data_IF_691085312293
#
_entry.id   IF_691085312293
#
_cell.length_a   1.000
_cell.length_b   1.000
_cell.length_c   1.000
_cell.angle_alpha   90.00
_cell.angle_beta   90.00
_cell.angle_gamma   90.00
#
_symmetry.space_group_name_H-M   'P 1'
#
loop_
_entity.id
_entity.type
_entity.pdbx_description
1 polymer ?
#
# COMPACT_ATOMS: atom_id res chain seq x y z
N UNK A 1 29.43 -37.13 -4.32
CA UNK A 1 28.63 -36.01 -4.75
C UNK A 1 28.56 -35.08 -4.45
N UNK A 2 29.18 -34.00 -4.87
CA UNK A 2 29.78 -32.70 -3.91
C UNK A 2 29.07 -31.54 -4.37
N UNK A 3 28.27 -31.27 -3.05
CA UNK A 3 27.53 -29.72 -3.74
C UNK A 3 28.94 -28.27 -4.09
N UNK A 4 27.91 -27.69 -4.58
CA UNK A 4 28.49 -26.65 -5.33
C UNK A 4 27.58 -25.64 -4.76
N UNK A 5 27.83 -24.55 -3.52
CA UNK A 5 26.92 -23.38 -3.74
C UNK A 5 26.88 -22.60 -4.67
N UNK A 6 26.48 -22.12 -5.07
CA UNK A 6 26.60 -20.71 -6.04
C UNK A 6 26.28 -19.24 -5.22
N UNK A 7 26.63 -18.63 -5.54
CA UNK A 7 26.55 -17.20 -4.92
C UNK A 7 25.43 -16.58 -5.37
N UNK A 8 24.89 -15.67 -4.55
CA UNK A 8 23.36 -14.71 -5.25
C UNK A 8 23.94 -14.02 -6.24
N UNK A 9 23.47 -13.52 -7.09
CA UNK A 9 24.07 -12.64 -7.98
C UNK A 9 24.14 -11.59 -7.95
N UNK A 10 25.53 -10.65 -7.78
CA UNK A 10 25.24 -9.44 -7.41
C UNK A 10 24.78 -8.56 -8.28
N UNK A 11 23.85 -7.59 -8.04
CA UNK A 11 23.44 -6.29 -8.36
C UNK A 11 24.56 -5.67 -9.49
N UNK A 12 24.46 -5.53 -10.78
CA UNK A 12 25.13 -4.66 -11.63
C UNK A 12 25.42 -3.50 -11.15
N UNK A 13 26.47 -2.77 -10.94
CA UNK A 13 26.47 -1.24 -10.35
C UNK A 13 27.31 -0.53 -12.07
N UNK A 14 26.11 -0.33 -13.02
CA UNK A 14 26.86 0.29 -14.12
C UNK A 14 25.71 1.59 -14.05
N UNK A 15 26.21 2.35 -13.89
CA UNK A 15 25.11 3.90 -14.04
C UNK A 15 26.12 5.35 -13.12
N UNK A 16 27.11 5.31 -12.82
CA UNK A 16 27.67 6.21 -12.42
C UNK A 16 28.97 6.51 -12.84
N UNK A 17 28.41 8.31 -13.64
CA UNK A 17 30.07 8.94 -14.27
C UNK A 17 31.06 9.08 -13.68
N UNK A 18 32.44 8.54 -14.15
CA UNK A 18 34.07 8.43 -14.07
C UNK A 18 34.36 9.94 -13.33
N UNK A 19 34.09 10.94 -12.48
CA UNK A 19 34.47 11.42 -11.96
C UNK A 19 33.93 11.80 -10.10
N UNK A 20 34.13 10.79 -9.46
CA UNK A 20 34.22 10.41 -8.00
C UNK A 20 34.52 11.82 -7.19
N UNK A 21 33.87 12.78 -6.63
CA UNK A 21 34.27 13.75 -5.75
C UNK A 21 32.70 14.55 -5.84
N UNK A 22 31.72 14.53 -4.74
CA UNK A 22 30.97 15.20 -4.11
C UNK A 22 31.41 16.50 -4.11
N UNK A 23 31.13 17.87 -4.95
CA UNK A 23 31.21 19.04 -4.48
C UNK A 23 30.20 19.46 -3.18
N UNK A 24 30.97 19.99 -1.89
CA UNK A 24 30.35 19.68 -0.76
C UNK A 24 29.22 20.93 -0.34
N UNK A 25 27.95 20.55 -0.30
CA UNK A 25 26.64 21.37 -0.20
C UNK A 25 26.77 22.39 0.66
N UNK A 26 27.02 23.62 0.11
CA UNK A 26 26.84 25.05 0.72
C UNK A 26 25.47 25.49 1.33
N UNK A 27 25.34 25.21 2.03
CA UNK A 27 23.77 26.22 2.77
C UNK A 27 23.38 27.28 2.39
N UNK A 28 22.65 27.58 2.08
CA UNK A 28 21.79 28.86 1.63
C UNK A 28 21.85 29.81 2.78
N UNK A 29 22.57 31.11 2.60
CA UNK A 29 22.52 31.74 4.42
C UNK A 29 20.66 32.06 4.70
N UNK A 30 21.00 31.87 5.70
CA UNK A 30 19.77 32.06 6.74
C UNK A 30 19.11 33.40 6.47
N UNK A 31 17.71 33.71 5.84
CA UNK A 31 17.42 34.73 5.87
C UNK A 31 17.34 34.95 7.42
N UNK A 32 17.55 36.39 7.76
CA UNK A 32 17.20 37.26 9.38
C UNK A 32 15.97 37.36 9.04
N UNK A 33 15.43 36.76 9.98
CA UNK A 33 13.84 37.14 10.40
C UNK A 33 14.25 38.09 11.59
N UNK A 34 13.80 39.32 10.98
CA UNK A 34 13.93 40.92 12.25
C UNK A 34 13.37 40.03 13.58
N UNK A 35 14.03 40.69 14.42
CA UNK A 35 13.31 40.42 15.75
C UNK A 35 11.84 41.69 16.03
N UNK A 36 11.37 41.73 16.41
CA UNK A 36 10.19 42.67 16.39
C UNK A 36 10.26 42.32 17.98
N UNK A 37 11.21 43.22 18.85
CA UNK A 37 10.44 43.37 20.29
C UNK A 37 9.32 44.29 20.12
N UNK A 38 8.61 43.62 20.85
CA UNK A 38 7.43 44.21 21.41
C UNK A 38 7.19 44.12 22.71
N UNK A 39 7.72 45.21 23.48
CA UNK A 39 7.42 45.36 24.96
C UNK A 39 6.16 45.14 25.38
N UNK A 40 4.87 44.61 25.56
CA UNK A 40 3.68 44.34 26.34
C UNK A 40 3.64 43.93 27.80
N UNK A 41 4.03 44.87 29.01
CA UNK A 41 3.61 44.49 30.03
C UNK A 41 2.03 44.83 30.03
N UNK A 42 1.97 43.33 31.10
CA UNK A 42 0.58 43.51 31.37
C UNK A 42 -0.32 42.29 32.07
N UNK A 43 -0.26 42.04 33.22
CA UNK A 43 -1.46 42.04 33.98
C UNK A 43 -2.47 40.69 33.99
N UNK A 44 -2.73 39.77 34.39
CA UNK A 44 -4.25 38.93 34.52
C UNK A 44 -5.67 38.40 33.78
N UNK A 45 -5.51 37.23 33.99
CA UNK A 45 -6.96 36.57 33.83
C UNK A 45 -6.41 35.02 33.57
N UNK A 46 -6.48 34.78 34.63
CA UNK A 46 -7.33 33.42 34.85
C UNK A 46 -7.95 32.61 33.80
N UNK A 47 -7.71 31.05 34.00
CA UNK A 47 -8.38 30.04 33.30
C UNK A 47 -8.95 30.20 32.29
N UNK A 48 -8.05 29.49 31.41
CA UNK A 48 -8.55 29.11 29.96
C UNK A 48 -9.17 27.43 29.69
N UNK A 49 -10.15 26.87 30.27
CA UNK A 49 -10.57 26.07 29.57
C UNK A 49 -9.87 24.43 28.76
N UNK A 50 -9.65 23.55 30.10
CA UNK A 50 -9.47 22.24 29.97
C UNK A 50 -10.83 21.42 28.98
N UNK A 51 -10.70 21.87 27.93
CA UNK A 51 -12.02 21.07 27.09
C UNK A 51 -11.06 21.20 25.48
N UNK A 52 -10.38 20.23 25.02
CA UNK A 52 -10.20 19.56 24.15
C UNK A 52 -9.83 17.96 23.49
N UNK A 53 -10.27 17.06 24.50
CA UNK A 53 -10.04 15.84 24.31
C UNK A 53 -10.69 14.86 23.57
N UNK A 54 -12.10 15.57 23.36
CA UNK A 54 -13.34 14.69 22.58
C UNK A 54 -13.64 14.98 21.59
N UNK A 55 -12.97 15.01 20.63
CA UNK A 55 -13.36 15.25 19.24
C UNK A 55 -12.47 13.91 18.02
N UNK A 56 -11.77 13.16 19.15
CA UNK A 56 -11.28 12.56 18.08
C UNK A 56 -11.61 10.74 18.07
N UNK A 57 -12.71 10.42 18.43
CA UNK A 57 -12.54 9.49 18.45
C UNK A 57 -13.97 8.49 18.18
N UNK A 58 -14.49 9.17 17.22
CA UNK A 58 -15.81 8.75 16.32
C UNK A 58 -15.41 8.34 14.69
N UNK A 59 -14.16 8.14 14.64
CA UNK A 59 -14.04 7.79 13.13
C UNK A 59 -13.89 6.56 13.08
N UNK A 60 -13.66 5.44 14.00
CA UNK A 60 -13.64 3.66 14.26
C UNK A 60 -14.90 3.60 13.97
N UNK A 61 -15.88 3.69 13.19
CA UNK A 61 -17.35 3.25 12.92
C UNK A 61 -16.64 2.58 11.22
N UNK A 62 -16.50 0.70 11.46
CA UNK A 62 -16.64 -0.28 10.70
C UNK A 62 -17.68 0.32 9.51
N UNK A 63 -17.47 0.88 8.38
CA UNK A 63 -18.22 0.95 7.30
C UNK A 63 -18.16 -0.76 7.06
N UNK A 64 -18.57 -1.78 7.49
CA UNK A 64 -18.99 -3.31 6.62
C UNK A 64 -19.43 -2.75 5.35
N UNK A 65 -19.88 -1.71 4.92
CA UNK A 65 -20.40 -1.63 3.52
C UNK A 65 -19.45 -0.86 2.63
N UNK A 66 -19.55 -0.85 1.47
CA UNK A 66 -18.61 -0.89 0.71
C UNK A 66 -18.25 0.68 0.04
N UNK A 67 -16.51 0.56 0.41
CA UNK A 67 -15.94 2.32 0.65
C UNK A 67 -16.43 3.27 -1.22
N UNK A 68 -17.13 2.26 -2.15
CA UNK A 68 -17.58 3.10 -3.24
C UNK A 68 -19.24 2.91 -3.24
N UNK A 69 -20.03 4.26 -3.51
CA UNK A 69 -21.28 4.07 -3.63
C UNK A 69 -21.69 3.10 -4.91
N UNK A 70 -23.10 2.32 -4.25
CA UNK A 70 -23.55 1.21 -5.37
C UNK A 70 -24.01 1.99 -6.58
N UNK A 71 -23.79 1.46 -7.64
CA UNK A 71 -24.28 2.49 -8.98
C UNK A 71 -24.63 0.90 -9.79
N UNK A 72 -25.81 1.10 -10.80
CA UNK A 72 -25.37 0.42 -11.87
C UNK A 72 -24.58 -0.25 -12.32
N UNK A 73 -23.45 -0.30 -12.39
CA UNK A 73 -22.01 -0.59 -13.12
C UNK A 73 -21.51 -0.68 -12.00
N UNK A 74 -21.55 -0.41 -10.98
CA UNK A 74 -20.98 -1.12 -9.42
C UNK A 74 -21.98 -1.54 -8.56
N UNK A 75 -22.48 -2.46 -8.87
CA UNK A 75 -23.48 -3.30 -7.72
C UNK A 75 -22.82 -3.86 -6.74
N UNK A 76 -22.04 -4.43 -6.62
CA UNK A 76 -21.23 -5.18 -5.02
C UNK A 76 -21.09 -3.91 -3.81
N UNK A 77 -21.50 -4.52 -3.12
CA UNK A 77 -21.64 -3.73 -1.68
C UNK A 77 -21.05 -4.15 -0.18
N UNK A 78 -20.46 -5.45 -0.70
CA UNK A 78 -19.71 -6.61 0.00
C UNK A 78 -18.91 -7.43 -0.52
N UNK A 79 -18.32 -8.19 0.26
CA UNK A 79 -17.21 -9.53 -0.30
C UNK A 79 -17.67 -10.72 0.87
N UNK A 80 -17.22 -11.62 0.36
CA UNK A 80 -17.27 -12.59 1.66
C UNK A 80 -15.94 -13.01 1.92
N UNK A 81 -15.33 -13.15 2.98
CA UNK A 81 -14.10 -13.90 3.64
C UNK A 81 -14.16 -15.27 3.47
N UNK A 82 -12.76 -15.70 3.08
CA UNK A 82 -13.23 -17.04 2.65
C UNK A 82 -12.57 -17.59 4.39
N UNK A 83 -13.43 -18.76 4.72
CA UNK A 83 -13.48 -19.81 5.99
C UNK A 83 -12.17 -20.23 6.47
N UNK A 84 -12.10 -19.29 7.67
CA UNK A 84 -11.32 -20.02 8.67
C UNK A 84 -11.21 -21.57 8.74
N UNK A 85 -9.57 -22.06 8.88
CA UNK A 85 -9.52 -23.36 9.30
C UNK A 85 -8.71 -23.36 10.02
N UNK A 86 -9.64 -23.98 11.89
CA UNK A 86 -9.09 -23.68 13.12
C UNK A 86 -8.12 -22.65 12.96
N UNK A 87 -8.58 -21.38 13.06
CA UNK A 87 -7.98 -20.20 13.38
C UNK A 87 -6.98 -20.23 14.65
N UNK A 88 -5.92 -19.91 14.38
CA UNK A 88 -5.35 -18.95 15.72
C UNK A 88 -5.15 -17.95 15.88
N UNK A 89 -5.18 -17.41 17.17
CA UNK A 89 -5.27 -16.16 17.71
C UNK A 89 -3.33 -16.15 18.25
N UNK A 90 -2.53 -14.70 17.55
CA UNK A 90 -0.69 -14.46 18.06
C UNK A 90 -1.02 -14.81 19.33
N UNK A 91 -1.67 -13.99 20.01
CA UNK A 91 -2.10 -14.23 21.49
C UNK A 91 -1.87 -15.87 22.53
N UNK A 92 -2.20 -16.71 21.75
CA UNK A 92 -1.80 -18.20 22.20
C UNK A 92 -0.51 -18.54 21.54
N UNK A 93 0.34 -17.61 20.73
CA UNK A 93 1.90 -17.57 20.63
C UNK A 93 2.39 -16.91 21.58
N UNK A 94 1.93 -16.27 22.65
CA UNK A 94 2.67 -15.09 23.24
C UNK A 94 2.79 -13.66 22.76
N UNK A 95 1.38 -13.54 21.62
CA UNK A 95 1.60 -11.67 21.35
C UNK A 95 0.54 -11.27 22.70
N UNK A 96 1.07 -9.63 22.99
CA UNK A 96 0.65 -9.04 23.68
C UNK A 96 -0.77 -8.33 23.65
N UNK A 97 -0.71 -7.85 21.96
CA UNK A 97 -1.06 -6.59 21.34
C UNK A 97 -1.72 -5.28 22.19
N UNK A 98 -0.62 -4.91 23.27
CA UNK A 98 -0.98 -3.72 23.95
C UNK A 98 -0.53 -2.46 23.41
N UNK A 99 -0.11 -2.77 21.83
CA UNK A 99 0.32 -1.34 21.17
C UNK A 99 1.59 -1.13 21.49
N UNK A 100 2.80 -1.50 22.35
CA UNK A 100 3.74 -1.46 22.87
C UNK A 100 4.90 -2.37 22.70
N UNK A 101 4.60 -4.06 22.96
CA UNK A 101 5.53 -5.01 23.02
C UNK A 101 5.52 -5.46 21.01
N UNK A 102 6.77 -5.79 20.59
CA UNK A 102 6.48 -6.41 19.32
C UNK A 102 6.66 -7.78 19.74
N UNK A 103 5.31 -8.01 18.54
CA UNK A 103 4.24 -9.23 18.17
C UNK A 103 5.01 -10.08 16.91
N UNK A 104 5.96 -9.14 16.38
CA UNK A 104 5.85 -9.90 14.77
C UNK A 104 6.69 -11.64 15.28
N UNK A 105 7.15 -11.72 16.82
CA UNK A 105 7.11 -13.44 16.50
C UNK A 105 6.18 -14.25 17.03
N UNK A 106 5.03 -13.75 17.31
CA UNK A 106 4.46 -14.56 17.96
C UNK A 106 3.08 -14.38 17.00
N UNK A 107 3.31 -13.46 15.77
CA UNK A 107 2.57 -13.63 14.65
C UNK A 107 3.02 -14.35 13.73
N UNK A 108 4.48 -14.66 13.63
CA UNK A 108 5.28 -15.78 12.80
C UNK A 108 4.73 -16.93 13.64
N UNK A 109 4.61 -17.31 14.35
CA UNK A 109 4.28 -18.83 14.94
C UNK A 109 3.12 -18.80 15.03
N UNK A 110 2.03 -18.00 15.16
CA UNK A 110 0.35 -17.99 14.43
C UNK A 110 0.28 -18.71 12.87
N UNK A 111 1.50 -17.59 12.20
CA UNK A 111 0.75 -18.23 10.91
C UNK A 111 1.40 -19.41 10.19
N UNK A 112 2.67 -19.92 11.15
CA UNK A 112 3.19 -20.86 10.90
C UNK A 112 2.55 -22.31 11.13
N UNK A 113 1.42 -22.21 12.51
CA UNK A 113 0.76 -22.96 12.40
C UNK A 113 -0.62 -23.18 11.94
N UNK A 114 -1.10 -22.32 11.41
CA UNK A 114 -2.48 -22.12 10.23
C UNK A 114 -3.21 -20.94 10.30
N UNK A 115 -4.18 -20.96 9.84
CA UNK A 115 -4.75 -19.94 9.67
C UNK A 115 -4.67 -19.12 10.53
N UNK A 116 -4.95 -17.66 10.63
CA UNK A 116 -4.69 -16.89 11.70
C UNK A 116 -6.05 -15.58 12.03
N UNK A 117 -6.64 -15.71 13.15
CA UNK A 117 -7.99 -14.84 13.92
C UNK A 117 -7.68 -13.51 14.57
N UNK A 118 -6.76 -12.75 14.41
CA UNK A 118 -6.74 -11.88 14.92
C UNK A 118 -7.99 -11.01 16.16
N UNK A 119 -7.88 -11.43 17.29
CA UNK A 119 -9.03 -10.63 17.70
C UNK A 119 -9.00 -9.17 18.22
N UNK A 120 -9.52 -8.18 18.66
CA UNK A 120 -9.70 -7.16 18.62
C UNK A 120 -8.27 -6.48 19.21
N UNK A 121 -7.61 -5.13 18.89
CA UNK A 121 -6.42 -5.12 19.96
C UNK A 121 -5.49 -4.33 19.03
N UNK A 122 -4.41 -3.48 19.64
CA UNK A 122 -3.47 -2.91 18.68
C UNK A 122 -2.14 -3.72 18.92
N UNK A 123 -1.67 -4.61 17.87
CA UNK A 123 -0.78 -5.41 17.68
C UNK A 123 0.37 -5.31 17.36
N UNK A 124 1.66 -4.64 17.76
CA UNK A 124 2.77 -3.42 17.05
C UNK A 124 3.50 -4.83 16.44
N UNK A 125 3.73 -5.16 14.90
CA UNK A 125 4.52 -6.15 14.15
C UNK A 125 5.53 -5.32 13.40
N UNK A 126 7.25 -4.82 14.57
CA UNK A 126 8.06 -4.52 13.80
C UNK A 126 9.09 -5.28 12.71
N UNK A 127 9.10 -6.78 13.17
CA UNK A 127 9.67 -7.13 11.92
C UNK A 127 8.25 -7.96 11.27
N UNK A 128 9.05 -8.51 9.89
CA UNK A 128 8.46 -8.96 8.98
C UNK A 128 8.01 -10.21 9.19
N UNK A 129 6.67 -10.69 8.78
CA UNK A 129 6.24 -12.08 8.86
C UNK A 129 6.08 -12.41 8.01
N UNK A 130 6.84 -13.41 7.42
CA UNK A 130 6.79 -14.22 6.19
C UNK A 130 5.95 -15.65 6.16
N UNK A 131 5.54 -15.39 5.07
CA UNK A 131 4.71 -16.89 4.60
C UNK A 131 4.84 -17.19 3.53
N UNK A 132 5.22 -19.06 3.22
CA UNK A 132 5.99 -19.59 2.40
C UNK A 132 4.90 -20.57 1.76
N UNK A 133 3.62 -20.77 3.09
CA UNK A 133 3.04 -22.19 2.43
C UNK A 133 1.61 -21.61 1.72
N UNK A 134 0.97 -22.07 0.73
CA UNK A 134 -0.27 -21.83 0.09
C UNK A 134 -1.67 -22.19 0.92
N UNK A 135 -2.63 -21.33 0.85
CA UNK A 135 -4.55 -21.64 1.33
C UNK A 135 -3.73 -21.23 2.86
N UNK A 136 -2.71 -19.98 3.21
CA UNK A 136 -2.91 -19.06 4.60
C UNK A 136 -3.91 -18.00 4.59
N UNK A 137 -4.43 -17.79 5.92
CA UNK A 137 -5.71 -17.08 6.06
C UNK A 137 -5.64 -16.35 7.38
N UNK A 138 -5.58 -15.00 6.93
CA UNK A 138 -5.18 -13.78 8.07
C UNK A 138 -6.52 -13.21 8.25
N UNK A 139 -7.81 -13.29 9.25
CA UNK A 139 -8.70 -12.36 9.40
C UNK A 139 -8.71 -11.96 10.78
N UNK A 140 -8.70 -10.28 10.70
CA UNK A 140 -8.78 -9.57 11.72
C UNK A 140 -10.55 -8.90 12.35
N UNK A 141 -10.61 -9.35 13.50
CA UNK A 141 -12.22 -8.75 14.33
C UNK A 141 -12.17 -7.28 14.15
N UNK A 142 -13.18 -7.05 14.27
CA UNK A 142 -13.86 -5.80 14.37
C UNK A 142 -12.99 -4.78 15.71
N UNK A 143 -12.27 -4.00 15.45
CA UNK A 143 -11.31 -2.94 16.68
C UNK A 143 -9.74 -3.51 16.68
N UNK A 144 -9.42 -4.34 16.16
CA UNK A 144 -8.13 -4.42 15.45
C UNK A 144 -7.21 -3.81 14.82
N UNK A 145 -6.28 -3.28 15.28
CA UNK A 145 -5.00 -2.45 14.78
C UNK A 145 -3.51 -3.64 14.61
N UNK A 146 -3.27 -3.30 13.19
CA UNK A 146 -1.72 -3.89 13.08
C UNK A 146 -0.56 -2.56 13.08
N UNK A 147 -0.01 -2.46 13.68
CA UNK A 147 0.69 -1.00 13.73
C UNK A 147 1.82 -1.56 13.59
N UNK A 148 2.97 -0.32 13.23
CA UNK A 148 4.45 -0.43 12.96
C UNK A 148 4.93 0.86 13.11
N UNK A 149 6.10 0.82 13.80
CA UNK A 149 6.88 1.69 14.58
C UNK A 149 8.16 1.96 13.83
N UNK A 150 8.61 1.27 12.99
CA UNK A 150 9.51 1.64 12.38
C UNK A 150 9.61 1.40 10.85
N UNK A 151 10.52 1.83 10.55
CA UNK A 151 10.51 2.23 8.90
C UNK A 151 11.82 1.77 7.71
N UNK A 152 12.61 0.91 8.96
CA UNK A 152 13.60 -0.19 8.02
C UNK A 152 13.78 -1.09 7.59
N UNK A 153 12.26 -1.80 7.79
CA UNK A 153 11.99 -3.08 7.11
C UNK A 153 11.20 -3.10 5.85
N UNK A 154 11.58 -4.23 5.43
CA UNK A 154 11.05 -4.74 3.93
C UNK A 154 9.75 -4.68 3.94
N UNK A 155 8.55 -5.21 4.76
CA UNK A 155 7.16 -5.59 4.54
C UNK A 155 6.82 -5.90 5.81
N UNK A 156 5.61 -5.84 6.39
CA UNK A 156 5.05 -6.13 7.85
C UNK A 156 4.68 -7.77 7.20
N UNK A 157 3.96 -8.15 5.44
CA UNK A 157 3.36 -9.18 5.89
C UNK A 157 4.72 -9.72 4.51
N UNK A 158 5.04 -10.50 4.43
CA UNK A 158 5.47 -10.89 3.33
C UNK A 158 5.60 -12.59 2.81
N UNK A 159 4.40 -12.85 1.73
CA UNK A 159 3.82 -14.12 0.93
C UNK A 159 5.41 -14.28 0.11
N UNK A 160 6.19 -15.31 0.21
CA UNK A 160 6.97 -15.17 -0.99
C UNK A 160 7.43 -17.02 -1.24
N UNK A 161 7.27 -17.11 -2.63
CA UNK A 161 6.88 -17.79 -3.21
C UNK A 161 8.42 -18.98 -3.20
N UNK A 162 9.42 -18.10 -2.81
CA UNK A 162 10.68 -18.62 -3.66
C UNK A 162 10.77 -18.71 -4.88
N UNK A 163 11.46 -20.62 -5.33
CA UNK A 163 11.08 -20.87 -6.53
C UNK A 163 9.83 -21.67 -6.31
N UNK A 164 8.49 -21.69 -5.79
CA UNK A 164 7.68 -22.67 -6.01
C UNK A 164 6.41 -21.41 -6.46
N UNK A 165 5.41 -21.96 -5.83
CA UNK A 165 3.84 -21.42 -6.24
C UNK A 165 3.15 -20.77 -4.44
N UNK A 166 2.77 -19.73 -4.32
CA UNK A 166 1.95 -19.92 -3.51
C UNK A 166 0.61 -19.48 -3.86
N UNK A 167 -1.00 -19.70 -3.51
CA UNK A 167 -2.01 -19.84 -4.08
C UNK A 167 -3.14 -20.39 -2.36
N UNK A 168 -4.18 -18.94 -3.08
CA UNK A 168 -4.97 -18.68 -2.30
C UNK A 168 -5.36 -18.29 -0.79
N UNK A 169 -4.16 -18.13 -0.71
CA UNK A 169 -3.77 -16.69 0.44
C UNK A 169 -4.75 -15.65 0.79
N UNK A 170 -4.64 -14.99 1.86
CA UNK A 170 -5.84 -13.88 2.17
C UNK A 170 -5.25 -13.24 3.49
N UNK A 171 -5.60 -11.66 3.53
CA UNK A 171 -5.52 -11.16 4.42
C UNK A 171 -6.78 -10.09 4.52
N UNK A 172 -7.60 -10.13 5.28
CA UNK A 172 -8.92 -9.74 5.68
C UNK A 172 -9.34 -8.72 6.90
N UNK A 173 -10.21 -7.65 6.37
CA UNK A 173 -10.88 -6.86 7.68
C UNK A 173 -9.42 -6.19 8.53
N UNK A 174 -8.39 -6.38 8.48
CA UNK A 174 -7.52 -5.76 9.05
C UNK A 174 -7.39 -3.94 9.06
N UNK A 175 -6.60 -3.60 10.18
CA UNK A 175 -6.63 -2.19 10.06
C UNK A 175 -5.30 -1.96 10.11
N UNK A 176 -4.18 -1.58 9.15
CA UNK A 176 -3.05 -1.15 9.21
C UNK A 176 -2.13 0.20 9.48
N UNK A 177 -1.59 0.50 10.63
CA UNK A 177 -0.80 1.89 11.18
C UNK A 177 0.88 1.54 10.27
N UNK A 178 1.46 2.25 9.72
CA UNK A 178 2.79 2.25 9.57
C UNK A 178 3.52 3.50 10.30
N UNK A 179 4.73 3.59 10.40
CA UNK A 179 5.58 4.68 11.02
C UNK A 179 5.79 6.24 10.37
N UNK A 180 5.14 6.55 9.60
CA UNK A 180 5.19 7.37 8.43
C UNK A 180 4.36 9.00 8.93
N UNK A 181 4.50 9.91 8.62
CA UNK A 181 3.60 11.01 9.09
C UNK A 181 1.64 11.29 7.76
N UNK A 182 1.06 11.94 9.02
CA UNK A 182 -0.16 12.07 8.04
C UNK A 182 -0.12 12.62 6.70
N UNK A 183 0.79 13.52 6.76
CA UNK A 183 1.14 14.26 5.17
C UNK A 183 2.33 13.17 5.12
N UNK A 184 2.44 12.56 3.96
CA UNK A 184 3.30 11.45 3.84
C UNK A 184 4.60 11.77 3.57
N UNK A 185 5.74 11.35 3.88
CA UNK A 185 7.04 11.84 3.53
C UNK A 185 7.61 10.96 2.42
N UNK A 186 7.98 11.18 1.30
CA UNK A 186 8.56 10.62 -0.06
C UNK A 186 9.92 10.39 -0.36
N UNK A 187 10.96 9.32 0.40
CA UNK A 187 11.84 9.38 -0.26
C UNK A 187 12.71 8.23 -0.49
N UNK A 188 12.78 8.04 -2.11
CA UNK A 188 12.38 6.81 -2.57
C UNK A 188 14.30 6.27 -2.50
N UNK A 189 15.54 7.25 -1.93
CA UNK A 189 16.22 6.63 -1.51
C UNK A 189 16.73 6.46 -0.30
N UNK A 190 15.75 6.61 0.75
CA UNK A 190 16.02 6.19 2.06
C UNK A 190 15.02 4.87 2.03
N UNK A 191 15.97 3.74 2.79
CA UNK A 191 15.83 1.77 3.39
C UNK A 191 14.49 1.89 2.99
N UNK A 192 13.46 2.99 3.46
CA UNK A 192 11.96 2.48 4.47
C UNK A 192 11.40 2.56 2.84
N UNK A 193 12.08 3.16 1.95
CA UNK A 193 10.32 3.25 0.80
C UNK A 193 10.21 1.94 0.23
N UNK A 194 10.59 0.63 0.90
CA UNK A 194 10.44 -0.98 0.77
C UNK A 194 9.32 -0.93 1.84
N UNK A 195 9.23 -0.19 3.29
CA UNK A 195 8.16 -0.58 4.25
C UNK A 195 6.46 -0.75 3.92
N UNK A 196 6.63 -1.75 3.15
CA UNK A 196 5.03 -2.03 2.84
C UNK A 196 4.66 -3.29 3.22
N UNK A 197 3.19 -2.58 3.67
CA UNK A 197 2.56 -3.63 4.57
C UNK A 197 1.93 -5.23 4.19
N UNK A 198 1.93 -4.91 2.92
CA UNK A 198 1.79 -6.46 2.42
C UNK A 198 2.16 -6.42 1.33
N UNK A 199 3.26 -7.60 1.24
CA UNK A 199 4.54 -7.81 -0.45
C UNK A 199 3.90 -9.25 -0.74
N UNK A 200 3.45 -9.17 -1.97
CA UNK A 200 4.02 -10.69 -2.46
C UNK A 200 5.15 -10.72 -3.59
N UNK A 201 5.35 -11.56 -3.20
CA UNK A 201 7.09 -11.84 -3.96
C UNK A 201 6.92 -13.44 -5.01
N UNK A 202 7.23 -13.13 -6.28
CA UNK A 202 6.96 -14.46 -6.83
C UNK A 202 5.69 -14.50 -7.34
N UNK A 203 5.69 -16.48 -7.51
CA UNK A 203 4.53 -16.81 -7.83
C UNK A 203 3.51 -17.06 -7.49
N UNK A 204 2.93 -15.79 -6.27
CA UNK A 204 1.86 -15.62 -5.67
C UNK A 204 0.06 -15.47 -6.46
N UNK A 205 -0.41 -16.64 -6.51
CA UNK A 205 -1.63 -16.57 -7.53
C UNK A 205 -2.83 -16.52 -6.49
N UNK A 206 -3.82 -15.90 -6.91
CA UNK A 206 -5.22 -15.93 -6.15
C UNK A 206 -5.12 -15.84 -4.67
N UNK A 207 -4.40 -14.52 -4.45
CA UNK A 207 -4.44 -14.03 -3.36
C UNK A 207 -5.57 -12.80 -3.49
N UNK A 208 -6.68 -13.23 -1.85
CA UNK A 208 -7.44 -12.07 -1.81
C UNK A 208 -7.09 -10.84 -0.73
N UNK A 209 -6.72 -9.72 -0.79
CA UNK A 209 -6.40 -8.62 0.24
C UNK A 209 -8.14 -7.79 0.32
N UNK A 210 -8.68 -7.68 1.21
CA UNK A 210 -9.80 -7.25 1.23
C UNK A 210 -10.48 -6.66 2.63
N UNK A 211 -11.30 -5.78 2.15
CA UNK A 211 -11.59 -4.81 3.41
C UNK A 211 -10.77 -4.53 4.36
N UNK A 212 -9.77 -4.00 4.20
CA UNK A 212 -8.59 -3.84 4.61
C UNK A 212 -8.55 -1.87 4.78
N UNK A 213 -8.17 -1.55 5.85
CA UNK A 213 -8.13 0.47 5.94
C UNK A 213 -6.33 0.28 6.43
N UNK A 214 -5.92 0.51 5.37
CA UNK A 214 -4.36 1.24 5.51
C UNK A 214 -3.82 2.86 5.60
N UNK A 215 -2.78 2.98 6.21
CA UNK A 215 -2.41 4.48 6.64
C UNK A 215 -1.11 4.50 6.56
N UNK A 216 -0.26 5.64 6.57
CA UNK A 216 1.31 5.80 7.22
C UNK A 216 2.36 5.12 6.96
N UNK A 217 2.43 4.28 5.98
CA UNK A 217 3.51 3.63 5.68
C UNK A 217 4.53 4.59 4.99
N UNK A 218 5.74 3.75 4.77
CA UNK A 218 7.07 4.58 3.85
C UNK A 218 6.89 3.92 2.71
N UNK A 219 6.42 2.71 2.57
CA UNK A 219 6.67 2.26 1.38
C UNK A 219 6.06 3.13 0.21
N UNK A 220 6.64 2.62 -1.05
CA UNK A 220 6.00 2.99 -2.36
C UNK A 220 4.44 2.40 -2.30
N UNK A 221 4.29 1.55 -2.11
CA UNK A 221 3.22 0.76 -1.58
C UNK A 221 2.65 0.89 -0.56
N UNK A 222 0.81 0.16 -0.52
CA UNK A 222 0.33 -0.31 0.36
C UNK A 222 0.20 -1.82 0.33
N UNK A 223 -0.08 -2.14 -0.83
CA UNK A 223 -0.06 -3.59 -1.33
C UNK A 223 0.25 -3.62 -2.57
N UNK A 224 1.66 -4.67 -2.81
CA UNK A 224 2.62 -4.53 -4.00
C UNK A 224 2.75 -5.85 -4.32
N UNK A 225 2.44 -6.53 -5.55
CA UNK A 225 2.88 -7.37 -6.28
C UNK A 225 4.08 -7.31 -6.59
N UNK A 226 5.41 -8.80 -7.04
CA UNK A 226 6.57 -8.05 -7.39
C UNK A 226 7.08 -9.87 -7.90
N UNK A 227 8.25 -9.43 -9.03
CA UNK A 227 9.04 -10.63 -9.25
C UNK A 227 8.86 -10.69 -11.08
N UNK A 228 9.65 -11.33 -11.75
CA UNK A 228 9.40 -11.56 -13.31
C UNK A 228 8.07 -12.17 -13.23
N UNK A 229 7.38 -12.71 -12.38
CA UNK A 229 6.10 -13.42 -13.12
C UNK A 229 4.83 -13.12 -12.02
N UNK A 230 5.19 -12.46 -10.72
CA UNK A 230 4.23 -11.51 -10.30
C UNK A 230 3.15 -12.26 -9.62
N UNK A 231 2.37 -13.40 -9.86
CA UNK A 231 1.28 -14.18 -9.55
C UNK A 231 0.23 -13.94 -10.72
N UNK A 232 -0.90 -14.36 -10.69
CA UNK A 232 -2.05 -14.24 -11.35
C UNK A 232 -3.45 -14.69 -10.61
N UNK A 233 -4.52 -13.49 -10.80
CA UNK A 233 -5.74 -13.84 -10.48
C UNK A 233 -5.82 -13.13 -8.87
N UNK A 234 -4.71 -12.05 -8.17
CA UNK A 234 -5.02 -11.39 -7.17
C UNK A 234 -6.35 -10.36 -7.23
N UNK A 235 -6.94 -10.88 -6.05
CA UNK A 235 -8.26 -9.55 -5.78
C UNK A 235 -7.64 -8.93 -4.92
N UNK A 236 -7.76 -7.25 -5.48
CA UNK A 236 -7.77 -6.66 -3.95
C UNK A 236 -8.94 -5.59 -3.90
N UNK A 237 -9.92 -5.64 -3.26
CA UNK A 237 -11.01 -5.54 -3.13
C UNK A 237 -11.61 -4.95 -1.68
N UNK A 238 -12.55 -4.18 -1.64
CA UNK A 238 -13.36 -3.36 -0.52
C UNK A 238 -11.90 -2.71 0.37
N UNK A 239 -10.83 -2.27 -0.04
CA UNK A 239 -9.98 -1.81 0.66
C UNK A 239 -10.05 -0.30 0.79
N UNK A 240 -9.42 0.70 1.80
CA UNK A 240 -9.12 2.23 2.46
C UNK A 240 -7.99 1.96 2.33
N UNK A 241 -7.31 2.87 1.07
CA UNK A 241 -5.82 3.27 0.99
C UNK A 241 -5.75 4.80 1.50
N UNK A 242 -5.08 4.98 2.05
CA UNK A 242 -4.79 6.66 2.76
C UNK A 242 -3.51 7.02 3.12
N UNK A 243 -3.27 8.45 1.80
CA UNK A 243 -1.87 8.95 2.38
C UNK A 243 -0.64 7.95 2.07
N UNK A 244 -0.91 7.49 0.25
CA UNK A 244 0.60 6.41 0.65
C UNK A 244 1.24 7.50 -0.07
N UNK A 245 2.87 6.99 -0.02
CA UNK A 245 3.54 7.58 -0.38
C UNK A 245 3.91 7.62 -2.02
N UNK A 246 3.18 6.97 -3.10
CA UNK A 246 2.97 6.44 -4.18
C UNK A 246 1.63 5.94 -4.39
N UNK A 247 1.73 4.68 -4.37
CA UNK A 247 0.61 3.64 -4.37
C UNK A 247 -0.01 2.68 -3.47
N UNK A 248 -1.85 3.13 -2.98
CA UNK A 248 -2.11 1.96 -2.66
C UNK A 248 -2.08 0.67 -2.83
N UNK A 249 -2.93 0.01 -4.13
CA UNK A 249 -2.79 -1.12 -4.55
C UNK A 249 -1.98 -0.91 -5.94
N UNK A 250 -0.48 -1.64 -6.09
CA UNK A 250 0.42 -2.07 -7.50
C UNK A 250 0.17 -3.39 -8.03
N UNK A 251 -0.16 -3.53 -9.08
CA UNK A 251 0.50 -5.10 -9.43
C UNK A 251 1.59 -4.45 -10.47
N UNK A 252 2.81 -5.50 -9.67
CA UNK A 252 4.01 -5.47 -10.81
C UNK A 252 4.15 -6.82 -11.02
N UNK A 253 4.22 -6.90 -12.20
CA UNK A 253 4.81 -7.94 -12.98
C UNK A 253 3.75 -9.03 -12.69
N UNK A 254 2.27 -8.72 -12.60
CA UNK A 254 1.21 -9.79 -12.20
C UNK A 254 0.21 -9.69 -13.26
N UNK A 255 -0.40 -10.25 -13.17
CA UNK A 255 -1.29 -10.88 -14.99
C UNK A 255 -2.90 -11.53 -13.90
N UNK A 256 -3.67 -10.92 -15.03
CA UNK A 256 -5.23 -11.06 -14.64
C UNK A 256 -6.02 -10.74 -13.09
N UNK A 257 -4.89 -10.32 -12.46
CA UNK A 257 -5.45 -9.48 -11.71
C UNK A 257 -6.97 -8.76 -11.05
N UNK A 258 -7.48 -8.37 -10.19
CA UNK A 258 -8.66 -7.37 -10.07
C UNK A 258 -8.30 -6.40 -8.50
N UNK A 259 -8.18 -5.33 -9.07
CA UNK A 259 -8.44 -4.07 -8.24
C UNK A 259 -9.59 -3.20 -8.15
N UNK A 260 -10.98 -3.84 -7.59
CA UNK A 260 -11.74 -2.89 -7.65
C UNK A 260 -12.41 -2.56 -5.77
N UNK A 261 -13.63 -1.97 -6.21
CA UNK A 261 -14.44 -1.10 -5.01
C UNK A 261 -13.60 -0.83 -3.81
N UNK A 262 -12.03 -0.44 -4.24
CA UNK A 262 -11.34 0.35 -2.88
C UNK A 262 -11.49 1.94 -3.12
N UNK A 263 -11.26 2.23 -1.87
CA UNK A 263 -10.96 4.10 -1.62
C UNK A 263 -9.98 4.05 -1.40
N UNK A 264 -9.54 4.93 -2.28
CA UNK A 264 -8.10 5.62 -2.50
C UNK A 264 -7.67 7.09 -2.57
N UNK A 265 -7.13 7.71 -0.86
CA UNK A 265 -6.97 8.84 -1.17
C UNK A 265 -5.29 9.56 -0.69
N UNK A 266 -5.18 10.10 -1.75
CA UNK A 266 -3.79 10.66 -1.82
C UNK A 266 -2.74 9.23 -1.95
N UNK A 267 -2.95 8.85 -2.83
CA UNK A 267 -2.69 7.90 -3.61
C UNK A 267 -2.86 7.52 -5.06
N UNK A 268 -1.88 6.53 -5.49
CA UNK A 268 -1.80 5.97 -6.78
C UNK A 268 -2.46 4.43 -6.47
N UNK A 269 -3.49 4.22 -7.96
CA UNK A 269 -3.65 2.89 -8.08
C UNK A 269 -3.49 1.97 -9.06
N UNK A 270 -3.03 1.01 -9.45
CA UNK A 270 -2.25 0.72 -10.86
C UNK A 270 -1.77 -0.56 -11.28
N UNK A 271 -0.89 -0.60 -12.48
CA UNK A 271 -0.30 -1.67 -12.73
C UNK A 271 1.13 -1.00 -12.89
N UNK A 272 2.64 -1.32 -12.79
CA UNK A 272 3.74 -1.47 -12.79
C UNK A 272 4.47 -2.45 -13.31
N UNK A 273 5.06 -2.11 -14.41
CA UNK A 273 6.16 -2.86 -14.88
C UNK A 273 7.84 -2.15 -14.46
N UNK A 274 8.49 -3.13 -13.70
CA UNK A 274 10.01 -2.22 -13.80
C UNK A 274 10.51 -2.83 -14.30
N UNK A 275 10.75 -4.09 -15.79
CA UNK A 275 11.03 -4.22 -16.70
C UNK A 275 10.20 -4.57 -17.88
N UNK A 276 10.47 -4.69 -18.76
CA UNK A 276 10.24 -4.55 -20.44
C UNK A 276 9.35 -6.21 -20.39
N UNK A 277 10.35 -7.07 -19.26
CA UNK A 277 9.79 -8.60 -19.54
C UNK A 277 8.59 -8.92 -18.75
N UNK A 278 8.41 -7.99 -17.61
CA UNK A 278 7.39 -8.24 -16.86
C UNK A 278 5.85 -8.71 -17.19
N UNK A 279 5.15 -9.07 -16.69
CA UNK A 279 3.99 -10.02 -17.54
C UNK A 279 3.03 -9.16 -16.99
N UNK A 280 2.33 -8.39 -17.52
CA UNK A 280 1.30 -8.11 -16.87
C UNK A 280 -0.32 -7.39 -17.29
N UNK A 281 -0.58 -8.44 -18.43
CA UNK A 281 -1.71 -8.65 -19.11
C UNK A 281 -2.74 -8.67 -18.43
N UNK A 282 -4.06 -8.59 -18.85
CA UNK A 282 -5.43 -9.09 -18.82
C UNK A 282 -5.73 -8.49 -17.02
N UNK A 283 -5.67 -7.54 -16.43
CA UNK A 283 -5.45 -6.87 -14.81
C UNK A 283 -7.01 -5.42 -15.19
N UNK A 284 -7.75 -6.03 -14.62
CA UNK A 284 -9.08 -5.14 -14.52
C UNK A 284 -8.83 -4.33 -13.03
N UNK A 285 -8.95 -2.92 -12.92
CA UNK A 285 -9.28 -1.95 -12.20
C UNK A 285 -10.85 -1.27 -12.85
N UNK A 286 -11.55 -1.81 -11.87
CA UNK A 286 -12.96 -0.87 -11.66
C UNK A 286 -13.70 -0.87 -10.57
N UNK A 287 -14.50 0.54 -10.64
CA UNK A 287 -15.43 0.94 -9.61
C UNK A 287 -14.29 1.08 -7.68
N UNK A 288 -13.14 1.69 -8.28
CA UNK A 288 -12.88 2.14 -7.25
C UNK A 288 -12.78 3.88 -7.03
N UNK A 289 -12.87 4.48 -6.11
CA UNK A 289 -13.17 5.94 -5.40
C UNK A 289 -11.65 6.82 -5.48
N UNK A 290 -10.90 7.43 -6.44
CA UNK A 290 -9.91 7.70 -6.31
C UNK A 290 -10.07 9.54 -6.04
N UNK A 291 -9.24 9.82 -5.18
CA UNK A 291 -9.61 11.65 -4.26
C UNK A 291 -7.69 12.09 -3.76
N UNK A 292 -7.28 13.13 -3.80
CA UNK A 292 -6.30 13.75 -3.28
C UNK A 292 -6.56 13.62 -1.52
N UNK A 293 -5.52 13.47 -1.10
CA UNK A 293 -5.43 13.98 0.42
C UNK A 293 -3.79 14.38 0.81
N UNK A 294 -4.32 15.42 1.74
CA UNK A 294 -3.02 15.87 2.47
C UNK A 294 -2.08 16.25 1.33
N UNK A 295 -2.34 17.03 0.29
CA UNK A 295 -1.37 17.78 -0.72
C UNK A 295 -0.88 16.47 -1.75
N UNK A 296 -0.85 14.96 -1.56
CA UNK A 296 -0.70 13.90 -2.23
C UNK A 296 -1.71 13.77 -3.82
N UNK A 297 -1.59 13.31 -4.44
CA UNK A 297 -2.10 13.20 -5.91
C UNK A 297 -2.61 12.00 -5.46
N UNK A 298 -4.29 12.01 -6.40
CA UNK A 298 -4.49 11.22 -6.39
C UNK A 298 -4.92 10.09 -7.73
N UNK A 299 -4.22 9.17 -8.08
CA UNK A 299 -4.57 8.57 -10.05
C UNK A 299 -4.80 7.16 -9.73
N UNK A 300 -4.59 6.82 -10.97
CA UNK A 300 -5.53 5.52 -11.77
C UNK A 300 -4.78 4.84 -12.82
N UNK A 301 -4.13 4.22 -13.00
CA UNK A 301 -3.44 4.18 -14.63
C UNK A 301 -4.03 2.29 -14.61
N UNK A 302 -3.87 1.59 -15.95
CA UNK A 302 -3.45 0.30 -16.37
C UNK A 302 -2.53 -0.17 -16.70
N UNK A 303 -1.53 0.79 -16.59
CA UNK A 303 -0.11 0.39 -16.73
C UNK A 303 0.66 1.69 -17.29
N UNK A 304 1.74 2.71 -17.43
CA UNK A 304 2.26 4.12 -17.49
C UNK A 304 3.83 3.30 -17.56
N UNK A 305 4.04 2.88 -16.98
CA UNK A 305 5.82 3.43 -16.62
C UNK A 305 6.29 1.86 -17.78
N UNK A 306 7.45 1.66 -18.29
CA UNK A 306 8.20 0.61 -19.05
C UNK A 306 8.19 0.87 -20.38
N UNK A 307 9.46 1.56 -21.35
CA UNK A 307 9.74 1.27 -22.47
C UNK A 307 9.31 -0.22 -23.26
N UNK A 308 8.14 -0.33 -24.37
CA UNK A 308 8.11 -1.16 -24.89
C UNK A 308 7.08 -2.46 -24.27
N UNK A 309 6.78 -1.87 -23.44
CA UNK A 309 5.41 -2.34 -22.37
C UNK A 309 4.39 -2.51 -22.86
N UNK A 310 3.85 -4.01 -23.08
CA UNK A 310 2.91 -4.14 -23.49
C UNK A 310 0.77 -3.84 -22.75
N UNK A 311 0.70 -2.84 -22.69
CA UNK A 311 -0.63 -2.93 -21.66
C UNK A 311 -1.59 -3.26 -21.82
N UNK A 312 -2.25 -3.25 -23.13
CA UNK A 312 -3.18 -3.23 -24.08
C UNK A 312 -4.67 -4.47 -23.29
N UNK A 313 -3.76 -5.69 -22.79
CA UNK A 313 -4.46 -6.55 -22.08
C UNK A 313 -5.18 -6.05 -20.93
N UNK A 314 -4.71 -4.64 -20.48
CA UNK A 314 -5.36 -4.42 -19.48
C UNK A 314 -6.89 -3.41 -19.53
N UNK A 315 -7.49 -3.51 -18.45
CA UNK A 315 -9.07 -2.69 -18.56
C UNK A 315 -9.16 -1.85 -17.20
N UNK A 316 -9.03 -0.75 -17.35
CA UNK A 316 -9.39 0.22 -16.53
C UNK A 316 -11.05 0.94 -16.73
N UNK A 317 -11.85 0.66 -15.47
CA UNK A 317 -13.29 0.95 -16.29
C UNK A 317 -14.32 1.13 -14.82
N UNK A 318 -15.31 2.27 -15.24
CA UNK A 318 -16.61 2.80 -13.86
C UNK A 318 -15.98 3.23 -12.85
N UNK A 319 -14.59 3.57 -12.97
CA UNK A 319 -13.99 4.74 -11.66
C UNK A 319 -14.14 5.79 -11.53
N UNK A 320 -14.33 6.41 -10.24
CA UNK A 320 -14.59 7.77 -10.12
C UNK A 320 -13.39 8.00 -9.49
N UNK A 321 -12.94 9.37 -10.26
CA UNK A 321 -11.86 9.69 -9.71
C UNK A 321 -12.71 11.93 -9.53
N UNK A 322 -11.82 11.91 -8.19
CA UNK A 322 -12.41 13.30 -7.75
C UNK A 322 -11.67 14.11 -7.22
N UNK A 323 -11.36 15.25 -7.27
CA UNK A 323 -10.64 16.61 -7.35
C UNK A 323 -9.51 17.38 -7.69
N UNK A 324 -9.13 18.30 -7.24
CA UNK A 324 -7.97 18.99 -8.26
C UNK A 324 -6.38 17.90 -7.32
N UNK A 325 -5.99 17.67 -8.30
CA UNK A 325 -4.33 16.79 -8.63
C UNK A 325 -4.97 15.48 -8.24
N UNK A 326 -5.78 15.52 -9.06
CA UNK A 326 -6.12 14.03 -9.61
C UNK A 326 -6.04 13.55 -10.68
N UNK A 327 -6.44 12.38 -11.14
CA UNK A 327 -6.20 11.72 -12.54
C UNK A 327 -5.99 10.32 -13.10
N UNK A 328 -6.52 10.59 -14.21
CA UNK A 328 -6.49 8.92 -14.84
C UNK A 328 -5.10 8.91 -15.94
N UNK A 329 -4.03 8.25 -16.06
CA UNK A 329 -2.56 7.94 -16.49
C UNK A 329 -3.17 7.39 -17.64
N UNK A 330 -3.16 7.68 -18.64
CA UNK A 330 -3.66 7.10 -20.39
C UNK A 330 -2.23 6.10 -21.15
N UNK A 331 -1.71 6.74 -20.93
CA UNK A 331 -0.51 6.87 -21.70
C UNK A 331 1.00 5.82 -21.24
N UNK A 332 1.25 5.02 -21.86
CA UNK A 332 2.53 4.52 -21.48
C UNK A 332 3.86 5.17 -22.10
N UNK A 333 4.68 4.61 -21.48
CA UNK A 333 6.66 5.55 -21.79
C UNK A 333 6.49 4.81 -23.08
N UNK A 334 7.43 5.50 -24.25
CA UNK A 334 7.57 5.31 -25.44
C UNK A 334 7.72 3.99 -25.88
N UNK A 335 7.23 3.75 -26.85
CA UNK A 335 7.09 1.90 -27.73
C UNK A 335 6.46 0.95 -27.08
N UNK A 336 5.49 1.31 -25.99
CA UNK A 336 4.59 0.28 -25.54
C UNK A 336 3.27 0.18 -26.31
N UNK A 337 2.08 -0.60 -25.17
CA UNK A 337 0.80 -0.21 -26.17
C UNK A 337 -0.59 0.12 -24.61
N UNK A 338 -0.66 1.58 -24.68
CA UNK A 338 -2.22 1.89 -23.74
C UNK A 338 -3.13 0.76 -23.60
N UNK A 339 -3.38 0.50 -21.99
CA UNK A 339 -4.57 0.10 -21.73
C UNK A 339 -6.19 0.62 -22.19
N UNK A 340 -6.90 -0.34 -21.97
CA UNK A 340 -8.54 -0.20 -22.36
C UNK A 340 -8.89 0.81 -21.76
N UNK A 341 -9.26 2.13 -21.39
CA UNK A 341 -10.49 2.78 -20.32
C UNK A 341 -11.48 3.39 -21.01
N UNK A 342 -12.28 2.66 -20.00
CA UNK A 342 -14.12 2.56 -20.25
C UNK A 342 -14.80 3.16 -19.07
N UNK A 343 -15.79 4.39 -19.63
CA UNK A 343 -16.60 4.87 -19.16
C UNK A 343 -15.98 5.05 -16.98
N UNK A 344 -14.79 5.50 -17.26
CA UNK A 344 -14.63 6.66 -15.51
C UNK A 344 -14.55 7.62 -15.88
N UNK A 345 -15.17 8.05 -14.40
CA UNK A 345 -15.86 9.16 -14.10
C UNK A 345 -14.57 10.39 -13.63
N UNK A 346 -14.26 11.42 -14.48
CA UNK A 346 -13.45 12.47 -13.91
C UNK A 346 -13.71 13.67 -13.51
N UNK A 347 -14.26 13.94 -12.30
CA UNK A 347 -15.10 15.21 -12.10
C UNK A 347 -14.01 15.80 -11.27
N UNK A 348 -14.88 17.40 -10.87
CA UNK A 348 -14.44 18.32 -9.59
C UNK A 348 -13.01 18.56 -9.96
N UNK A 349 -12.25 18.79 -10.83
CA UNK A 349 -10.94 19.02 -11.11
C UNK A 349 -10.03 18.46 -11.32
N UNK A 350 -10.37 16.92 -11.52
CA UNK A 350 -9.49 16.05 -12.23
C UNK A 350 -9.19 16.05 -13.89
N UNK A 351 -7.77 15.66 -14.14
CA UNK A 351 -7.61 15.49 -15.45
C UNK A 351 -7.13 14.06 -16.07
N UNK A 352 -7.83 14.20 -17.30
CA UNK A 352 -6.79 13.27 -17.93
C UNK A 352 -5.85 13.54 -18.73
N UNK A 353 -4.67 12.72 -18.25
CA UNK A 353 -3.36 13.06 -18.43
C UNK A 353 -2.80 11.66 -19.83
N UNK A 354 -2.41 12.39 -21.27
CA UNK A 354 -1.55 11.67 -21.51
C UNK A 354 -0.61 11.52 -21.64
N UNK A 355 0.93 10.87 -21.14
CA UNK A 355 1.98 10.98 -20.90
C UNK A 355 2.76 12.70 -21.04
N UNK A 356 3.36 13.11 -19.99
CA UNK A 356 4.18 14.40 -20.10
C UNK A 356 4.90 14.29 -21.18
#
# INVERSE_FOLDING_TARGET
MTRHDEPMPSQRPDEYDEKGAMRPWRPLPARRTRRLTSILSGRSRRAVALTWLLAWVCEGAFAQGSPVPRTSQCPLTSFTAPPLFHPNDPRVFGAKCDGVTDDSAAFQKAINAGDVKVAAGTCLINKTVTVRVSQRRLECAPGTLLKRTVSDAESMFLYDAGNGALIGNSIVNCNFEGANSPEPVIDFQAPGHWDIPVLTRGNVSNFLFAGNTMKQFFGQSFFQTTGDNGGSGDRVIFNTFMNCPLYGPAFVGHMNGYIGYNRVMGCMAGIENDHATDNTGGNILECNKITASNGASGNITGGVQGKNTNYSGNIVRYNLITGKNTGILQKHEEGGRDAQYIGNSCIDGCRVKGNP
#
